data_IF_937500840681
#
_entry.id   IF_937500840681
#
_cell.length_a   1.000
_cell.length_b   1.000
_cell.length_c   1.000
_cell.angle_alpha   90.00
_cell.angle_beta   90.00
_cell.angle_gamma   90.00
#
_symmetry.space_group_name_H-M   'P 1'
#
loop_
_entity.id
_entity.type
_entity.pdbx_description
1 polymer ?
#
# COMPACT_ATOMS: atom_id res chain seq x y z
N UNK A 1 14.78 -0.04 -2.24
CA UNK A 1 13.25 0.25 -1.87
C UNK A 1 12.77 1.59 -1.90
N UNK A 2 11.66 1.66 -1.80
CA UNK A 2 10.89 2.89 -2.71
C UNK A 2 10.59 3.96 -1.88
N UNK A 3 10.94 5.56 -1.27
CA UNK A 3 10.34 5.99 -0.45
C UNK A 3 9.22 6.50 -0.79
N UNK A 4 8.10 6.47 0.47
CA UNK A 4 6.52 6.96 0.15
C UNK A 4 6.55 7.88 1.39
N UNK A 5 5.64 8.79 0.37
CA UNK A 5 5.91 10.18 1.42
C UNK A 5 3.93 10.25 1.24
N UNK A 6 3.56 11.16 2.65
CA UNK A 6 2.05 11.54 2.85
C UNK A 6 1.90 12.53 1.97
N UNK A 7 0.06 12.87 1.42
CA UNK A 7 0.17 14.17 0.65
C UNK A 7 0.76 15.25 1.35
N UNK A 8 0.78 15.32 2.81
CA UNK A 8 1.04 16.82 3.12
C UNK A 8 3.16 16.94 2.78
N UNK A 9 3.76 15.59 3.39
CA UNK A 9 5.52 15.27 2.91
C UNK A 9 5.07 15.81 1.61
N UNK A 10 4.50 14.83 0.68
CA UNK A 10 4.40 15.61 -0.53
C UNK A 10 4.33 17.47 -1.49
N UNK A 11 3.72 17.98 -0.85
CA UNK A 11 3.29 19.19 -1.01
C UNK A 11 4.48 20.09 -0.15
N UNK A 12 5.00 19.62 0.82
CA UNK A 12 6.39 19.97 1.30
C UNK A 12 7.48 20.07 1.16
N UNK A 13 7.93 18.42 0.12
CA UNK A 13 8.90 18.85 -1.04
C UNK A 13 8.90 19.80 -1.87
N UNK A 14 7.58 20.01 -2.83
CA UNK A 14 7.10 20.63 -3.39
C UNK A 14 7.46 21.96 -3.08
N UNK A 15 7.20 22.63 -2.22
CA UNK A 15 7.58 24.30 -1.50
C UNK A 15 9.25 23.86 -0.99
N UNK A 16 9.81 23.11 -0.78
CA UNK A 16 11.06 23.40 -0.44
C UNK A 16 12.03 23.32 -1.78
N UNK A 17 11.37 22.15 -2.81
CA UNK A 17 12.12 22.53 -4.51
C UNK A 17 12.20 24.08 -4.31
N UNK A 18 10.41 24.53 -4.68
CA UNK A 18 10.24 26.23 -5.14
C UNK A 18 11.29 26.93 -4.52
N UNK A 19 11.57 27.30 -3.22
CA UNK A 19 12.13 27.80 -2.42
C UNK A 19 13.47 27.52 -2.24
N UNK A 20 13.84 26.80 -2.26
CA UNK A 20 15.61 26.08 -2.07
C UNK A 20 16.26 25.87 -3.14
N UNK A 21 15.87 25.14 -3.92
CA UNK A 21 16.05 24.75 -5.81
C UNK A 21 16.14 25.84 -6.20
N UNK A 22 14.80 26.51 -6.13
CA UNK A 22 14.78 27.93 -7.18
C UNK A 22 14.11 27.64 -8.45
N UNK A 23 13.54 26.13 -8.32
CA UNK A 23 13.07 25.68 -9.45
C UNK A 23 11.17 26.70 -8.84
N UNK A 24 10.82 26.95 -10.57
CA UNK A 24 9.68 27.93 -10.60
C UNK A 24 8.33 26.78 -10.61
N UNK A 25 7.45 27.19 -9.40
CA UNK A 25 6.13 26.13 -9.88
C UNK A 25 5.52 25.44 -11.37
N UNK A 26 5.57 26.29 -12.55
CA UNK A 26 5.19 26.47 -13.50
C UNK A 26 5.77 25.24 -14.35
N UNK A 27 7.61 25.06 -13.63
CA UNK A 27 8.67 24.58 -14.49
C UNK A 27 8.40 22.84 -14.04
N UNK A 28 8.18 22.91 -12.72
CA UNK A 28 7.45 21.55 -12.09
C UNK A 28 6.59 21.52 -12.84
N UNK A 29 5.64 21.76 -13.05
CA UNK A 29 4.13 21.50 -13.71
C UNK A 29 4.17 20.99 -15.24
N UNK A 30 5.63 21.64 -15.85
CA UNK A 30 5.70 21.47 -17.32
C UNK A 30 6.81 19.96 -17.44
N UNK A 31 7.20 20.20 -15.99
CA UNK A 31 8.26 18.99 -16.32
C UNK A 31 7.30 17.20 -16.21
N UNK A 32 6.10 17.08 -15.29
CA UNK A 32 5.47 16.41 -14.66
C UNK A 32 4.59 15.71 -15.87
N UNK A 33 4.01 17.23 -16.32
CA UNK A 33 2.83 16.78 -17.99
C UNK A 33 4.17 16.26 -18.98
N UNK A 34 5.26 17.31 -19.29
CA UNK A 34 5.67 16.00 -20.19
C UNK A 34 6.48 14.43 -19.92
N UNK A 35 6.61 14.26 -19.02
CA UNK A 35 6.25 12.81 -18.39
C UNK A 35 5.27 12.45 -18.36
N UNK A 36 4.16 12.31 -17.70
CA UNK A 36 3.07 12.08 -18.24
C UNK A 36 2.41 11.93 -19.26
N UNK A 37 3.01 12.80 -20.79
CA UNK A 37 2.97 13.25 -22.11
C UNK A 37 4.05 11.58 -22.73
N UNK A 38 5.76 11.48 -22.29
CA UNK A 38 6.03 10.19 -22.82
C UNK A 38 5.54 9.08 -21.90
N UNK A 39 4.89 8.64 -20.75
CA UNK A 39 4.15 7.97 -20.74
C UNK A 39 2.76 7.45 -21.10
N UNK A 40 2.36 8.37 -21.72
CA UNK A 40 1.06 8.26 -22.63
C UNK A 40 1.56 7.78 -24.40
N UNK A 41 2.75 8.46 -24.42
CA UNK A 41 3.36 7.70 -25.78
C UNK A 41 3.81 6.12 -25.97
N UNK A 42 4.18 6.10 -24.60
CA UNK A 42 4.69 5.07 -24.75
C UNK A 42 3.39 3.44 -24.54
N UNK A 43 2.61 4.14 -23.37
CA UNK A 43 1.66 2.95 -22.93
C UNK A 43 0.56 3.35 -24.10
N UNK A 44 0.41 3.95 -24.61
CA UNK A 44 -0.77 4.66 -25.72
C UNK A 44 -0.45 4.62 -26.97
N UNK A 45 0.98 3.88 -27.89
CA UNK A 45 1.23 4.63 -29.02
C UNK A 45 -0.26 4.59 -30.14
N UNK A 46 -0.71 4.22 -30.38
CA UNK A 46 -2.21 4.29 -31.21
C UNK A 46 -3.00 5.53 -30.69
N UNK A 47 -3.05 5.88 -30.14
CA UNK A 47 -3.93 6.87 -29.52
C UNK A 47 -3.74 8.23 -30.71
N UNK A 48 -4.84 8.84 -30.92
CA UNK A 48 -4.91 9.60 -32.06
C UNK A 48 -5.79 11.22 -31.03
N UNK A 49 -6.97 11.13 -30.64
CA UNK A 49 -8.27 11.61 -30.10
C UNK A 49 -7.54 11.72 -28.43
N UNK A 50 -7.59 12.53 -27.62
CA UNK A 50 -6.97 12.93 -26.41
C UNK A 50 -8.30 13.61 -25.67
N UNK A 51 -9.04 13.07 -24.78
CA UNK A 51 -9.75 13.79 -23.84
C UNK A 51 -8.97 14.27 -22.49
N UNK A 52 -8.65 14.87 -22.02
CA UNK A 52 -7.99 15.59 -21.16
C UNK A 52 -9.28 16.17 -19.94
N UNK A 53 -9.39 15.99 -19.06
CA UNK A 53 -10.50 16.09 -17.89
C UNK A 53 -10.06 16.98 -16.86
N UNK A 54 -9.94 18.36 -16.46
CA UNK A 54 -8.92 18.74 -16.01
C UNK A 54 -10.07 19.49 -14.94
N UNK A 55 -9.81 19.85 -13.35
CA UNK A 55 -10.15 20.27 -12.28
C UNK A 55 -9.43 21.89 -12.80
N UNK A 56 -10.06 22.42 -11.13
CA UNK A 56 -9.71 24.00 -11.09
C UNK A 56 -8.06 24.08 -10.56
N UNK A 57 -7.40 22.97 -10.05
CA UNK A 57 -6.30 22.91 -9.18
C UNK A 57 -4.85 22.62 -10.21
N UNK A 58 -3.92 22.37 -9.12
CA UNK A 58 -2.46 22.29 -9.57
C UNK A 58 -2.76 20.89 -10.42
N UNK A 59 -3.05 19.75 -10.21
CA UNK A 59 -3.38 18.60 -10.94
C UNK A 59 -3.89 18.88 -12.61
N UNK A 60 -5.28 20.04 -12.61
CA UNK A 60 -5.55 20.08 -14.06
C UNK A 60 -4.89 21.40 -14.34
N UNK A 61 -3.91 21.87 -13.74
CA UNK A 61 -2.79 22.75 -14.43
C UNK A 61 -1.81 21.43 -15.26
N UNK A 62 -1.25 20.14 -14.71
CA UNK A 62 -0.56 19.06 -15.33
C UNK A 62 -1.18 18.94 -16.23
N UNK A 63 -2.81 18.70 -16.28
CA UNK A 63 -3.85 18.35 -17.77
C UNK A 63 -3.26 19.56 -18.81
N UNK A 64 -3.54 20.48 -18.46
CA UNK A 64 -3.36 21.61 -19.28
C UNK A 64 -1.77 21.63 -20.56
N UNK A 65 -0.73 21.66 -19.35
CA UNK A 65 0.29 21.32 -20.22
C UNK A 65 0.41 19.92 -20.81
N UNK A 66 -0.15 18.96 -20.38
CA UNK A 66 0.15 17.57 -21.28
C UNK A 66 -0.61 17.60 -22.29
N UNK A 67 -1.90 18.66 -22.06
CA UNK A 67 -2.74 19.24 -23.61
C UNK A 67 -1.90 19.65 -24.31
N UNK A 68 -1.06 20.81 -23.91
CA UNK A 68 -0.37 21.42 -25.24
C UNK A 68 0.75 20.69 -25.26
N UNK A 69 1.45 19.46 -24.58
CA UNK A 69 2.67 18.77 -25.74
C UNK A 69 1.67 17.76 -26.72
N UNK A 70 0.88 17.15 -26.16
CA UNK A 70 -0.23 16.14 -27.32
C UNK A 70 -0.51 17.48 -28.52
N UNK A 71 -0.82 18.40 -27.99
CA UNK A 71 -1.75 18.99 -29.53
C UNK A 71 -0.09 19.50 -30.20
N UNK A 72 1.27 19.77 -29.80
CA UNK A 72 2.53 20.28 -30.37
C UNK A 72 2.75 18.71 -30.83
N UNK A 73 2.40 17.84 -30.43
CA UNK A 73 2.98 16.16 -31.15
C UNK A 73 1.49 15.70 -32.40
N UNK A 74 0.69 16.95 -32.81
CA UNK A 74 -0.15 16.96 -33.81
C UNK A 74 -1.45 15.95 -33.23
N UNK A 75 -1.61 15.57 -32.22
CA UNK A 75 -2.83 14.83 -31.71
C UNK A 75 -4.01 15.32 -31.45
N UNK A 76 -5.46 14.97 -32.04
CA UNK A 76 -6.34 15.47 -31.73
C UNK A 76 -6.83 15.43 -30.07
N UNK A 77 -7.07 17.13 -29.87
CA UNK A 77 -7.09 17.21 -28.15
C UNK A 77 -8.39 18.00 -27.70
N UNK A 78 -9.08 17.69 -27.10
CA UNK A 78 -10.02 18.02 -26.11
C UNK A 78 -10.35 18.29 -24.73
N UNK A 79 -10.38 19.01 -24.15
CA UNK A 79 -10.02 19.23 -23.07
C UNK A 79 -11.46 20.13 -22.50
N UNK A 80 -11.95 19.42 -21.49
CA UNK A 80 -13.20 19.73 -20.52
C UNK A 80 -12.71 19.81 -19.19
N UNK A 81 -12.98 21.07 -18.75
CA UNK A 81 -12.83 21.89 -17.35
C UNK A 81 -14.11 21.48 -16.66
N UNK A 82 -13.92 20.79 -15.51
CA UNK A 82 -14.98 21.08 -14.12
C UNK A 82 -14.49 22.26 -12.95
N UNK A 83 -15.79 23.06 -13.26
CA UNK A 83 -15.66 24.42 -12.63
C UNK A 83 -15.37 25.23 -13.58
N UNK A 84 -15.76 27.01 -12.40
CA UNK A 84 -15.32 27.77 -13.05
C UNK A 84 -13.97 28.49 -13.46
N UNK A 85 -13.10 28.59 -14.93
CA UNK A 85 -12.35 29.40 -14.90
C UNK A 85 -11.31 30.55 -13.75
N UNK A 86 -12.48 31.10 -13.63
CA UNK A 86 -12.49 32.11 -12.41
C UNK A 86 -12.38 31.55 -11.28
N UNK A 87 -11.62 30.57 -10.97
CA UNK A 87 -11.61 29.67 -9.83
C UNK A 87 -9.91 29.19 -9.62
N UNK A 88 -9.15 29.29 -10.89
CA UNK A 88 -8.09 28.17 -11.59
C UNK A 88 -7.26 29.96 -11.13
N UNK A 89 -5.53 29.75 -10.10
CA UNK A 89 -5.24 30.84 -10.12
C UNK A 89 -3.75 29.56 -10.18
N UNK A 90 -2.63 30.70 -9.91
CA UNK A 90 -1.20 30.76 -10.11
C UNK A 90 -1.02 29.77 -10.96
N UNK A 91 0.53 28.73 -11.29
CA UNK A 91 0.67 28.46 -12.06
C UNK A 91 -0.20 27.78 -13.47
N UNK A 92 -1.26 26.97 -12.77
CA UNK A 92 -2.44 26.49 -13.51
C UNK A 92 -3.14 27.38 -14.62
N UNK A 93 -3.14 28.89 -13.70
CA UNK A 93 -3.92 29.99 -14.78
C UNK A 93 -2.88 30.27 -15.89
N UNK A 94 -1.40 30.22 -15.37
CA UNK A 94 -0.39 30.55 -16.58
C UNK A 94 -0.47 29.25 -17.66
N UNK A 95 -0.76 28.18 -17.12
CA UNK A 95 -0.54 26.96 -18.43
C UNK A 95 -2.01 27.33 -19.31
N UNK A 96 -2.84 27.78 -18.32
CA UNK A 96 -4.31 27.77 -19.20
C UNK A 96 -4.34 28.82 -20.09
N UNK A 97 -3.57 29.35 -20.01
CA UNK A 97 -3.43 30.94 -20.64
C UNK A 97 -2.51 31.01 -22.17
N UNK A 98 -1.31 30.04 -21.73
CA UNK A 98 -0.60 29.35 -22.69
C UNK A 98 -0.66 28.01 -23.55
N UNK A 99 -2.22 27.30 -23.31
CA UNK A 99 -3.14 26.78 -23.90
C UNK A 99 -3.90 27.58 -24.92
N UNK A 100 -4.28 28.60 -24.38
CA UNK A 100 -5.35 29.88 -25.60
C UNK A 100 -4.65 30.15 -26.36
N UNK A 101 -3.30 30.77 -26.36
CA UNK A 101 -2.48 31.12 -27.66
C UNK A 101 -2.16 29.98 -28.77
N UNK A 102 -2.11 28.50 -28.26
CA UNK A 102 -2.50 27.59 -28.99
C UNK A 102 -3.79 27.57 -30.03
N UNK A 103 -4.45 28.42 -29.21
CA UNK A 103 -6.22 27.98 -29.70
C UNK A 103 -6.89 26.79 -29.35
N UNK A 104 -6.18 26.33 -27.72
CA UNK A 104 -7.47 25.50 -27.35
C UNK A 104 -8.21 26.08 -25.77
N UNK A 105 -8.66 25.56 -25.87
CA UNK A 105 -9.67 26.10 -24.40
C UNK A 105 -10.55 24.98 -23.92
N UNK A 106 -10.31 25.31 -22.44
CA UNK A 106 -11.38 24.53 -21.47
C UNK A 106 -12.64 24.61 -22.01
N UNK A 107 -12.97 23.93 -22.16
CA UNK A 107 -14.54 23.58 -22.65
C UNK A 107 -15.36 22.95 -21.52
N UNK A 108 -16.41 23.26 -21.30
CA UNK A 108 -17.51 22.91 -20.19
C UNK A 108 -17.90 20.96 -20.57
N UNK A 109 -17.17 20.43 -19.51
CA UNK A 109 -17.71 18.45 -19.38
C UNK A 109 -19.07 18.67 -20.03
N UNK A 110 -18.61 17.47 -21.18
CA UNK A 110 -19.23 17.12 -21.96
C UNK A 110 -19.26 15.46 -22.13
N UNK A 111 -20.08 14.52 -21.27
CA UNK A 111 -19.98 13.10 -20.93
C UNK A 111 -20.07 12.39 -22.38
N UNK A 112 -20.82 12.60 -23.84
CA UNK A 112 -20.44 11.93 -24.66
C UNK A 112 -19.40 11.97 -25.53
N UNK A 113 -18.44 12.65 -25.68
CA UNK A 113 -17.21 13.25 -26.36
C UNK A 113 -16.50 12.11 -25.25
N UNK A 114 -16.28 11.81 -23.88
CA UNK A 114 -15.37 10.37 -23.88
C UNK A 114 -15.23 9.34 -24.36
N UNK A 115 -16.87 8.90 -25.43
CA UNK A 115 -17.10 7.96 -26.21
C UNK A 115 -16.03 7.86 -26.94
N UNK A 116 -16.02 8.72 -27.68
CA UNK A 116 -15.03 9.06 -29.21
C UNK A 116 -13.15 8.82 -28.62
N UNK A 117 -13.16 9.14 -27.32
CA UNK A 117 -11.86 8.96 -27.02
C UNK A 117 -11.06 8.43 -27.52
N UNK A 118 -9.48 7.77 -27.47
CA UNK A 118 -8.73 6.76 -27.58
C UNK A 118 -7.99 6.80 -26.62
N UNK A 119 -8.13 8.21 -25.99
CA UNK A 119 -7.07 7.52 -24.05
C UNK A 119 -7.95 9.22 -23.84
N UNK A 120 -8.50 9.04 -22.09
CA UNK A 120 -9.11 9.52 -21.37
C UNK A 120 -7.78 9.73 -20.42
N UNK A 121 -7.31 11.41 -19.89
CA UNK A 121 -6.76 11.88 -19.47
C UNK A 121 -7.54 11.95 -17.68
N UNK A 122 -7.20 12.09 -16.61
CA UNK A 122 -7.96 11.88 -15.34
C UNK A 122 -6.79 13.22 -14.70
N UNK A 123 -6.83 14.08 -15.24
CA UNK A 123 -7.06 15.82 -14.24
C UNK A 123 -7.63 16.11 -13.40
N UNK A 124 -8.35 15.39 -12.87
CA UNK A 124 -9.60 16.50 -11.91
C UNK A 124 -8.63 16.93 -10.35
N UNK A 125 -8.67 15.72 -9.61
CA UNK A 125 -8.35 15.58 -8.41
C UNK A 125 -6.84 15.77 -7.97
N UNK A 126 -6.26 15.61 -7.12
CA UNK A 126 -4.88 15.64 -6.87
C UNK A 126 -4.86 14.69 -5.49
N UNK A 127 -3.46 15.06 -4.64
CA UNK A 127 -3.22 14.77 -3.12
C UNK A 127 -3.62 15.82 -2.91
N UNK A 128 -5.04 16.74 -2.73
CA UNK A 128 -5.30 17.61 -1.89
C UNK A 128 -7.16 17.19 -1.54
N UNK A 129 -7.45 16.02 -2.23
CA UNK A 129 -8.52 15.30 -1.82
C UNK A 129 -9.09 14.91 0.20
N UNK A 130 -9.27 15.39 0.89
CA UNK A 130 -9.75 15.36 2.05
C UNK A 130 -11.19 14.87 2.13
N UNK A 131 -12.04 14.93 1.03
CA UNK A 131 -13.69 14.96 1.51
C UNK A 131 -13.90 13.84 0.67
N UNK A 132 -15.36 13.17 0.60
CA UNK A 132 -15.98 12.99 -0.58
C UNK A 132 -16.33 13.43 -1.76
N UNK A 133 -16.28 13.05 -2.76
CA UNK A 133 -16.42 13.35 -4.06
C UNK A 133 -17.63 13.14 -4.14
N UNK A 134 -18.64 14.35 -4.97
CA UNK A 134 -20.05 14.35 -4.61
C UNK A 134 -20.36 15.46 -5.90
N UNK A 135 -21.50 15.68 -6.06
CA UNK A 135 -21.64 16.66 -7.55
C UNK A 135 -21.14 16.42 -8.85
N UNK A 136 -20.83 17.44 -9.70
CA UNK A 136 -20.29 17.60 -10.63
C UNK A 136 -19.12 16.55 -11.23
N UNK A 137 -18.41 16.83 -10.01
CA UNK A 137 -16.96 15.76 -9.59
C UNK A 137 -17.63 14.52 -9.75
N UNK A 138 -18.10 13.97 -9.09
CA UNK A 138 -18.66 12.61 -8.87
C UNK A 138 -19.53 11.77 -10.30
N UNK A 139 -19.86 12.51 -10.76
CA UNK A 139 -20.74 12.99 -12.56
C UNK A 139 -19.17 12.27 -13.54
N UNK A 140 -18.64 13.54 -13.82
CA UNK A 140 -17.41 13.19 -14.27
C UNK A 140 -16.81 11.78 -14.31
N UNK A 141 -16.37 11.80 -12.98
CA UNK A 141 -15.85 10.48 -12.32
C UNK A 141 -16.54 9.02 -13.28
N UNK A 142 -17.67 9.35 -12.90
CA UNK A 142 -19.01 8.15 -12.90
C UNK A 142 -18.97 8.08 -14.48
N UNK A 143 -18.44 8.97 -15.44
CA UNK A 143 -18.98 8.99 -17.30
C UNK A 143 -17.45 8.80 -17.93
N UNK A 144 -16.23 9.03 -17.10
CA UNK A 144 -15.27 8.31 -17.40
C UNK A 144 -15.37 7.20 -17.13
N UNK A 145 -15.10 6.36 -16.26
CA UNK A 145 -15.19 5.03 -15.77
C UNK A 145 -16.30 4.42 -16.87
N UNK A 146 -17.50 5.09 -17.07
CA UNK A 146 -18.15 4.32 -18.03
C UNK A 146 -17.89 4.69 -19.06
N UNK A 147 -17.32 5.39 -19.68
CA UNK A 147 -16.86 5.27 -21.05
C UNK A 147 -15.84 4.32 -21.72
N UNK A 148 -15.63 3.44 -21.20
CA UNK A 148 -14.99 2.47 -21.71
C UNK A 148 -13.70 2.27 -22.27
N UNK A 149 -12.97 3.55 -22.28
CA UNK A 149 -11.62 3.83 -22.57
C UNK A 149 -10.68 3.48 -21.60
N UNK A 150 -9.33 3.43 -22.29
CA UNK A 150 -8.09 3.56 -21.50
C UNK A 150 -8.10 4.71 -20.63
N UNK A 151 -7.95 4.77 -19.40
CA UNK A 151 -7.41 6.18 -19.03
C UNK A 151 -6.15 5.89 -18.02
N UNK A 152 -5.53 7.63 -18.32
CA UNK A 152 -4.30 7.58 -17.96
C UNK A 152 -4.42 8.69 -16.86
N UNK A 153 -4.43 8.40 -15.21
CA UNK A 153 -4.72 9.57 -14.12
C UNK A 153 -3.01 10.40 -13.97
N UNK A 154 -3.46 11.45 -13.94
CA UNK A 154 -2.17 12.37 -13.61
C UNK A 154 -1.69 12.55 -12.04
N UNK A 155 -0.86 12.75 -11.19
CA UNK A 155 -0.19 11.65 -10.08
C UNK A 155 -1.25 11.39 -8.99
N UNK A 156 -2.64 11.30 -9.10
CA UNK A 156 -2.98 9.85 -8.35
C UNK A 156 -4.67 10.24 -9.03
N UNK A 157 -5.11 8.69 -8.88
CA UNK A 157 -6.35 8.83 -9.70
C UNK A 157 -7.77 9.36 -8.89
N UNK A 158 -8.38 10.31 -9.41
CA UNK A 158 -9.12 11.23 -8.78
C UNK A 158 -10.33 10.22 -7.85
N UNK A 159 -10.38 10.94 -6.93
CA UNK A 159 -11.29 10.14 -5.71
C UNK A 159 -10.56 9.34 -4.98
N UNK A 160 -9.29 8.78 -5.23
CA UNK A 160 -8.15 8.27 -4.68
C UNK A 160 -7.30 8.97 -2.92
N UNK A 161 -8.15 9.04 -1.65
CA UNK A 161 -6.92 9.04 -1.28
C UNK A 161 -5.86 8.89 -1.06
N UNK A 162 -5.01 10.19 -1.05
CA UNK A 162 -3.49 9.65 -1.63
C UNK A 162 -2.69 9.17 0.16
N UNK A 163 -2.82 8.90 1.00
CA UNK A 163 -2.42 8.32 1.88
C UNK A 163 -3.28 6.90 2.33
N UNK A 164 -4.52 6.88 2.28
CA UNK A 164 -5.48 5.38 2.89
C UNK A 164 -5.51 4.72 2.14
N UNK A 165 -5.67 5.08 0.62
CA UNK A 165 -5.88 4.71 -0.67
C UNK A 165 -7.36 3.95 -1.01
N UNK A 166 -8.21 4.74 0.43
CA UNK A 166 -9.17 4.91 0.56
C UNK A 166 -10.26 5.33 -1.08
N UNK A 167 -11.65 4.91 -1.52
CA UNK A 167 -12.06 6.23 -2.35
C UNK A 167 -13.29 7.26 -1.66
N UNK A 168 -12.78 7.50 -1.55
CA UNK A 168 -13.69 9.24 -1.20
C UNK A 168 -15.09 9.14 -2.00
N UNK A 169 -15.93 8.42 -1.87
CA UNK A 169 -17.37 8.81 -2.57
C UNK A 169 -17.13 7.99 -3.89
N UNK A 170 -16.49 8.74 -5.19
CA UNK A 170 -16.37 7.59 -6.42
C UNK A 170 -14.53 7.73 -6.76
N UNK A 171 -14.35 6.64 -7.45
CA UNK A 171 -12.89 7.07 -7.71
C UNK A 171 -12.66 7.05 -9.29
N UNK A 172 -11.75 7.18 -10.02
CA UNK A 172 -11.15 7.07 -11.39
C UNK A 172 -10.46 5.71 -11.39
N UNK A 173 -11.13 5.06 -12.11
CA UNK A 173 -10.17 3.73 -12.72
C UNK A 173 -9.73 3.88 -13.24
N UNK A 174 -7.71 4.24 -13.50
CA UNK A 174 -6.61 4.36 -14.19
C UNK A 174 -6.36 2.80 -14.47
N UNK A 175 -5.81 2.68 -16.09
CA UNK A 175 -4.76 2.00 -16.41
C UNK A 175 -3.35 2.45 -16.04
N UNK A 176 -3.07 3.50 -15.98
CA UNK A 176 -1.82 4.07 -15.72
C UNK A 176 -1.90 4.81 -14.95
N UNK A 177 -0.82 5.42 -14.13
CA UNK A 177 -1.32 6.66 -13.35
C UNK A 177 0.51 6.83 -13.30
N UNK A 178 0.56 8.54 -14.05
CA UNK A 178 2.10 9.00 -13.90
C UNK A 178 2.18 9.95 -12.83
N UNK A 179 2.70 9.48 -11.53
CA UNK A 179 3.05 10.21 -10.32
C UNK A 179 4.39 11.09 -10.28
N UNK A 180 4.43 12.39 -9.88
CA UNK A 180 5.58 13.13 -9.54
C UNK A 180 6.06 13.23 -7.82
N UNK A 181 7.27 13.28 -8.04
CA UNK A 181 7.94 14.18 -7.12
C UNK A 181 8.36 13.05 -5.70
N UNK A 182 6.97 12.45 -5.64
CA UNK A 182 6.86 11.32 -4.59
C UNK A 182 5.98 9.94 -4.76
N UNK A 183 6.29 9.18 -4.59
CA UNK A 183 5.16 8.10 -4.47
C UNK A 183 4.31 8.11 -2.88
N UNK A 184 3.39 7.94 -3.45
CA UNK A 184 2.10 8.36 -2.15
C UNK A 184 1.62 6.89 -1.65
N UNK A 185 1.37 7.04 -0.36
CA UNK A 185 0.94 5.64 -0.09
C UNK A 185 -0.25 4.84 -0.55
N UNK A 186 -1.34 5.28 -0.65
CA UNK A 186 -2.86 5.35 -0.91
C UNK A 186 -2.55 5.13 -2.61
N UNK A 187 -1.64 4.88 -3.31
CA UNK A 187 -1.55 3.98 -4.70
C UNK A 187 -1.50 2.83 -4.50
N UNK A 188 -0.86 2.25 -3.53
CA UNK A 188 -0.14 1.01 -3.30
C UNK A 188 -0.87 -0.22 -2.13
N UNK A 189 -2.04 0.94 -1.27
CA UNK A 189 -2.64 0.23 -0.35
C UNK A 189 -4.19 0.20 -0.65
N UNK A 190 -4.68 -0.21 -0.05
CA UNK A 190 -6.59 -0.68 -0.43
C UNK A 190 -6.82 -0.88 -2.12
N UNK A 191 -7.79 0.38 -1.92
CA UNK A 191 -8.60 0.45 -3.45
C UNK A 191 -7.39 1.17 -4.65
N UNK A 192 -6.16 1.70 -3.88
CA UNK A 192 -5.55 1.97 -4.69
C UNK A 192 -4.26 1.13 -5.92
N UNK A 193 -4.52 -0.39 -5.25
CA UNK A 193 -4.05 -1.52 -6.10
C UNK A 193 -4.74 -2.16 -7.20
N UNK A 194 -5.75 -1.58 -7.36
CA UNK A 194 -7.39 -1.69 -8.55
C UNK A 194 -6.85 -0.15 -9.06
N UNK A 195 -7.74 0.59 -8.45
CA UNK A 195 -7.80 2.33 -9.21
C UNK A 195 -6.58 2.67 -9.85
N UNK A 196 -4.88 2.63 -9.25
CA UNK A 196 -4.29 2.57 -9.94
C UNK A 196 -3.43 2.80 -11.00
N UNK A 197 -3.83 1.55 -11.91
CA UNK A 197 -3.19 0.43 -12.71
C UNK A 197 -1.46 0.42 -12.84
N UNK A 198 -0.88 0.56 -13.45
CA UNK A 198 0.34 0.67 -13.31
C UNK A 198 0.84 1.87 -13.29
N UNK A 199 1.84 2.19 -12.71
CA UNK A 199 2.38 3.23 -11.65
C UNK A 199 3.86 3.66 -12.27
N UNK A 200 4.05 4.78 -12.97
CA UNK A 200 4.90 5.76 -13.97
C UNK A 200 5.33 6.46 -12.69
N UNK A 201 6.83 6.94 -12.15
CA UNK A 201 7.13 7.66 -11.28
C UNK A 201 7.77 8.94 -12.27
N UNK A 202 8.23 9.70 -12.06
CA UNK A 202 9.35 10.92 -12.26
C UNK A 202 9.25 11.94 -10.91
N UNK A 203 10.62 12.29 -10.41
CA UNK A 203 11.39 12.89 -9.33
C UNK A 203 10.94 14.29 -9.69
N UNK A 204 10.98 14.44 -11.05
CA UNK A 204 10.81 15.74 -11.42
C UNK A 204 12.37 16.96 -11.45
N UNK A 205 13.29 16.35 -11.12
CA UNK A 205 14.52 16.42 -11.11
C UNK A 205 15.00 17.44 -9.86
N UNK A 206 13.91 16.97 -8.95
CA UNK A 206 14.03 17.78 -7.64
C UNK A 206 15.25 17.30 -6.82
N UNK A 207 16.33 18.12 -6.39
CA UNK A 207 17.66 17.69 -5.98
C UNK A 207 17.78 16.72 -4.88
N UNK A 208 17.90 15.58 -4.36
CA UNK A 208 18.62 14.65 -3.13
C UNK A 208 18.08 15.34 -1.73
N UNK A 209 19.26 16.76 -1.87
CA UNK A 209 18.70 17.75 -0.66
C UNK A 209 18.01 17.77 0.06
N UNK A 210 16.72 18.36 -1.12
CA UNK A 210 15.35 18.34 -0.49
C UNK A 210 14.36 16.98 -0.10
N UNK A 211 14.97 16.14 -0.47
CA UNK A 211 14.16 14.65 0.04
C UNK A 211 15.39 14.27 1.43
N UNK A 212 16.30 14.44 1.64
CA UNK A 212 17.26 14.90 2.84
C UNK A 212 16.56 15.05 4.26
N UNK A 213 15.87 16.19 3.51
CA UNK A 213 15.40 16.92 4.58
C UNK A 213 13.87 16.34 5.35
N UNK A 214 13.51 15.41 4.87
CA UNK A 214 12.40 14.81 4.96
C UNK A 214 11.90 13.13 5.27
N UNK A 215 12.09 12.84 6.02
CA UNK A 215 12.32 11.52 6.27
C UNK A 215 11.02 10.40 5.74
N UNK A 216 10.75 9.57 4.76
CA UNK A 216 9.70 9.19 4.35
C UNK A 216 9.02 8.54 5.31
N UNK A 217 7.15 8.61 5.33
CA UNK A 217 6.63 7.67 6.07
C UNK A 217 6.33 6.33 6.32
N UNK A 218 6.75 5.74 5.23
CA UNK A 218 7.49 4.12 4.35
C UNK A 218 8.08 3.67 3.34
N UNK A 219 8.77 3.12 3.43
CA UNK A 219 8.70 2.24 2.21
C UNK A 219 8.29 1.05 1.44
N UNK A 220 8.37 1.04 -0.17
CA UNK A 220 7.72 -0.11 -0.87
C UNK A 220 8.86 -0.91 -0.96
N UNK A 221 8.57 -2.57 -0.82
CA UNK A 221 9.43 -3.46 -0.55
C UNK A 221 8.64 -3.78 -1.85
N UNK A 222 9.72 -4.67 -2.61
CA UNK A 222 9.91 -5.66 -3.50
C UNK A 222 10.63 -7.24 -3.26
N UNK A 223 10.14 -8.19 -4.28
CA UNK A 223 10.70 -9.27 -4.33
C UNK A 223 12.49 -8.69 -4.41
N UNK A 224 12.83 -7.97 -5.30
CA UNK A 224 14.44 -7.67 -5.28
C UNK A 224 14.76 -6.99 -4.23
N UNK A 225 14.09 -6.50 -3.42
CA UNK A 225 15.10 -5.99 -2.03
C UNK A 225 14.68 -6.88 -1.21
N UNK A 226 14.62 -8.56 -1.21
CA UNK A 226 14.41 -9.37 -0.27
C UNK A 226 15.79 -10.29 -0.35
N UNK A 227 16.52 -10.67 0.76
CA UNK A 227 17.45 -11.41 1.05
C UNK A 227 17.17 -12.72 1.34
N UNK A 228 17.21 -13.60 0.77
CA UNK A 228 17.14 -15.15 0.98
C UNK A 228 18.20 -15.37 1.71
N UNK A 229 17.86 -16.24 3.05
CA UNK A 229 19.39 -16.59 3.58
C UNK A 229 19.85 -17.48 2.99
N UNK A 230 21.08 -17.47 2.80
CA UNK A 230 22.17 -18.33 1.76
C UNK A 230 22.73 -20.15 2.93
N UNK A 231 22.02 -20.94 2.58
CA UNK A 231 22.39 -22.38 2.92
C UNK A 231 23.67 -22.42 2.31
N UNK A 232 24.85 -22.92 3.36
CA UNK A 232 25.99 -23.44 3.52
C UNK A 232 26.09 -24.72 2.52
N UNK A 233 26.79 -25.62 1.69
CA UNK A 233 27.17 -27.01 1.35
C UNK A 233 27.08 -27.87 2.35
N UNK A 234 27.73 -27.54 3.43
CA UNK A 234 28.14 -27.80 4.51
C UNK A 234 26.73 -28.05 5.86
N UNK A 235 25.71 -27.62 5.29
CA UNK A 235 24.99 -27.10 6.04
C UNK A 235 24.02 -28.99 6.25
N UNK A 236 23.87 -28.76 7.63
CA UNK A 236 23.10 -29.93 7.98
C UNK A 236 21.60 -29.51 8.80
N UNK A 237 21.02 -30.37 9.08
CA UNK A 237 19.12 -30.09 9.32
C UNK A 237 19.42 -29.04 10.75
N UNK A 238 20.12 -29.31 11.95
CA UNK A 238 20.45 -28.42 12.87
C UNK A 238 20.99 -26.59 12.68
N UNK A 239 21.77 -27.01 11.25
CA UNK A 239 22.06 -25.09 10.84
C UNK A 239 20.85 -24.30 10.53
N UNK A 240 19.87 -25.21 10.01
CA UNK A 240 18.39 -24.07 10.10
C UNK A 240 17.37 -23.95 10.81
N UNK A 241 17.82 -24.01 12.05
CA UNK A 241 16.84 -24.16 13.11
C UNK A 241 15.82 -25.24 13.19
N UNK A 242 15.18 -25.09 14.74
CA UNK A 242 14.20 -25.37 14.80
C UNK A 242 13.26 -25.02 15.05
N UNK A 243 12.00 -25.07 14.07
CA UNK A 243 10.59 -24.33 14.25
C UNK A 243 9.60 -25.09 15.06
N UNK A 244 9.35 -24.58 16.22
CA UNK A 244 7.97 -24.81 17.01
C UNK A 244 6.84 -24.03 17.27
N UNK A 245 5.84 -24.91 16.37
CA UNK A 245 4.54 -24.39 16.24
C UNK A 245 3.17 -24.66 16.80
N UNK A 246 2.65 -24.08 17.27
CA UNK A 246 1.18 -24.94 18.58
C UNK A 246 0.13 -23.31 18.21
N UNK A 247 -0.68 -24.91 17.64
CA UNK A 247 -2.38 -24.47 17.79
C UNK A 247 -2.99 -25.90 17.45
N UNK A 248 -3.80 -25.50 16.64
CA UNK A 248 -5.14 -26.62 16.50
C UNK A 248 -5.53 -27.27 17.51
N UNK A 249 -6.57 -26.38 18.25
CA UNK A 249 -7.31 -26.72 18.66
C UNK A 249 -8.35 -27.69 18.24
N UNK A 250 -9.49 -28.24 19.07
CA UNK A 250 -10.79 -28.58 18.35
C UNK A 250 -11.24 -28.00 17.18
N UNK A 251 -11.44 -29.03 16.05
CA UNK A 251 -11.69 -28.76 14.74
C UNK A 251 -10.65 -27.78 14.06
N UNK A 252 -9.64 -27.20 14.29
CA UNK A 252 -8.81 -26.23 13.52
C UNK A 252 -7.48 -26.91 13.21
N UNK A 253 -7.59 -28.39 13.54
CA UNK A 253 -6.45 -28.82 12.62
C UNK A 253 -6.08 -28.53 11.81
N UNK A 254 -6.38 -28.22 10.77
CA UNK A 254 -6.19 -27.90 9.09
C UNK A 254 -4.95 -26.53 9.83
N UNK A 255 -5.87 -25.83 10.85
CA UNK A 255 -4.88 -23.84 10.87
C UNK A 255 -3.16 -24.66 11.47
N UNK A 256 -2.85 -25.39 12.07
CA UNK A 256 -2.00 -25.86 12.15
C UNK A 256 -0.94 -26.71 11.38
N UNK A 257 -1.92 -26.82 10.72
CA UNK A 257 -0.68 -27.79 9.41
C UNK A 257 -0.51 -27.44 8.55
N UNK A 258 -1.36 -25.93 7.97
CA UNK A 258 -1.35 -24.82 6.85
C UNK A 258 0.22 -24.58 7.41
N UNK A 259 0.49 -23.65 8.78
CA UNK A 259 1.13 -23.04 9.38
C UNK A 259 2.71 -24.07 9.51
N UNK A 260 2.58 -25.31 9.85
CA UNK A 260 3.73 -26.10 10.23
C UNK A 260 4.11 -26.35 8.72
N UNK A 261 2.92 -26.63 7.85
CA UNK A 261 3.96 -26.89 6.38
C UNK A 261 4.87 -25.26 6.07
N UNK A 262 4.02 -24.28 6.41
CA UNK A 262 4.80 -23.08 5.54
C UNK A 262 5.98 -22.70 6.22
N UNK A 263 6.36 -23.23 7.72
CA UNK A 263 7.76 -23.22 7.80
C UNK A 263 8.29 -24.20 7.76
N UNK A 264 8.02 -25.44 7.38
CA UNK A 264 8.86 -26.57 6.73
C UNK A 264 9.31 -25.87 5.64
N UNK A 265 8.37 -25.33 4.88
CA UNK A 265 8.91 -24.82 2.93
C UNK A 265 9.54 -23.73 3.21
N UNK A 266 9.31 -22.69 4.26
CA UNK A 266 10.40 -21.27 4.57
C UNK A 266 12.12 -21.84 4.70
N UNK A 267 12.31 -23.21 5.11
CA UNK A 267 13.48 -23.80 5.65
C UNK A 267 13.86 -24.21 6.90
N UNK A 268 12.96 -24.25 7.35
CA UNK A 268 13.41 -24.38 9.03
C UNK A 268 14.05 -26.04 8.76
N UNK A 269 14.97 -26.08 9.68
CA UNK A 269 15.72 -27.59 9.91
C UNK A 269 14.95 -28.23 10.77
N UNK A 270 14.43 -28.10 11.42
CA UNK A 270 13.33 -29.33 12.23
C UNK A 270 12.19 -28.61 12.39
N UNK A 271 10.50 -28.95 12.14
CA UNK A 271 9.63 -28.47 12.34
C UNK A 271 8.42 -29.16 13.45
N UNK A 272 8.60 -28.95 14.25
CA UNK A 272 7.57 -29.41 15.66
C UNK A 272 6.47 -28.63 15.61
N UNK A 273 5.35 -30.17 16.28
CA UNK A 273 4.25 -28.75 16.11
C UNK A 273 3.18 -29.27 17.40
N UNK A 274 3.11 -28.48 18.24
CA UNK A 274 2.12 -28.60 19.46
C UNK A 274 0.37 -28.59 19.26
N UNK A 275 -0.53 -29.66 19.20
CA UNK A 275 -1.50 -29.65 18.54
C UNK A 275 -2.34 -30.47 19.42
N UNK A 276 -3.27 -30.55 19.62
CA UNK A 276 -4.56 -31.76 20.22
C UNK A 276 -4.14 -33.46 19.38
N UNK A 277 -4.07 -34.17 19.72
CA UNK A 277 -3.81 -35.73 19.40
C UNK A 277 -4.29 -36.09 18.40
N UNK A 278 -5.72 -35.34 18.47
CA UNK A 278 -6.43 -36.26 16.98
C UNK A 278 -5.99 -35.59 15.56
N UNK A 279 -5.42 -34.50 15.81
CA UNK A 279 -5.05 -34.08 14.69
C UNK A 279 -3.26 -34.38 14.58
N UNK A 280 -2.83 -35.56 14.86
CA UNK A 280 -1.79 -36.09 15.20
C UNK A 280 -1.63 -36.91 13.24
N UNK A 281 -2.91 -37.77 12.94
CA UNK A 281 -2.70 -38.49 11.59
C UNK A 281 -2.68 -37.86 10.84
N UNK A 282 -3.85 -36.49 10.66
CA UNK A 282 -3.60 -35.81 9.54
C UNK A 282 -2.26 -35.10 9.64
N UNK A 283 -1.82 -34.55 10.08
CA UNK A 283 -0.18 -33.67 10.40
C UNK A 283 0.80 -34.90 9.44
N UNK A 284 1.05 -35.92 10.57
CA UNK A 284 1.79 -36.66 9.19
C UNK A 284 1.33 -36.88 8.33
N UNK A 285 -0.29 -37.18 7.88
CA UNK A 285 -0.31 -37.21 6.47
C UNK A 285 0.08 -36.45 5.43
N UNK A 286 0.15 -35.30 5.81
CA UNK A 286 0.16 -33.82 5.24
C UNK A 286 1.61 -33.70 4.95
N UNK A 287 2.51 -34.84 6.06
CA UNK A 287 4.07 -34.32 5.60
C UNK A 287 4.52 -35.10 6.88
N UNK A 288 5.23 -36.16 6.29
CA UNK A 288 5.71 -37.24 7.56
C UNK A 288 7.12 -36.58 7.73
N UNK A 289 7.45 -35.52 7.56
CA UNK A 289 9.03 -34.44 8.19
C UNK A 289 8.54 -34.00 9.32
N UNK A 290 7.11 -33.18 9.63
CA UNK A 290 6.28 -33.11 10.74
C UNK A 290 6.79 -33.30 11.94
N UNK A 291 6.92 -33.13 13.05
CA UNK A 291 6.89 -34.13 14.64
C UNK A 291 5.42 -33.52 15.49
N UNK A 292 4.58 -34.29 15.57
CA UNK A 292 3.61 -33.92 16.20
C UNK A 292 3.85 -34.30 17.91
N UNK A 293 3.45 -33.47 18.79
CA UNK A 293 3.18 -33.17 20.44
C UNK A 293 1.73 -33.24 20.16
N UNK A 294 1.28 -33.69 21.76
CA UNK A 294 0.15 -33.64 22.15
C UNK A 294 0.21 -31.94 23.43
N UNK A 295 1.17 -32.45 24.18
CA UNK A 295 1.78 -31.33 25.34
C UNK A 295 3.15 -31.17 25.05
N UNK A 296 3.69 -29.50 25.98
CA UNK A 296 4.68 -28.41 25.83
C UNK A 296 4.82 -29.28 27.02
N UNK A 297 6.38 -29.57 26.89
CA UNK A 297 7.60 -30.19 27.80
C UNK A 297 8.66 -28.94 28.01
N UNK A 298 9.70 -29.15 29.16
CA UNK A 298 10.34 -28.04 29.04
C UNK A 298 11.34 -28.49 28.69
N UNK A 299 12.07 -29.53 28.12
CA UNK A 299 13.02 -29.93 26.84
C UNK A 299 12.15 -29.83 25.46
N UNK A 300 10.68 -29.84 25.24
CA UNK A 300 10.57 -29.46 24.15
C UNK A 300 10.61 -28.31 23.77
N UNK A 301 10.52 -27.30 24.50
CA UNK A 301 10.37 -26.03 24.59
C UNK A 301 11.92 -25.18 24.04
N UNK A 302 12.79 -25.77 25.13
CA UNK A 302 14.45 -25.82 25.40
C UNK A 302 14.87 -25.75 23.69
N UNK A 303 14.42 -26.57 23.17
CA UNK A 303 14.79 -26.98 21.28
C UNK A 303 14.24 -26.15 20.53
N UNK A 304 13.69 -25.21 20.78
CA UNK A 304 12.99 -24.45 19.99
C UNK A 304 13.91 -22.97 19.70
N UNK A 305 14.49 -22.83 18.24
CA UNK A 305 14.98 -21.74 18.04
C UNK A 305 13.97 -19.97 17.94
N UNK A 306 12.82 -20.87 17.03
CA UNK A 306 11.78 -19.88 17.10
C UNK A 306 10.14 -20.57 17.00
N UNK A 307 9.47 -19.71 17.71
CA UNK A 307 7.92 -20.35 18.00
C UNK A 307 6.67 -19.52 17.30
N UNK A 308 5.75 -20.50 16.62
CA UNK A 308 5.05 -20.08 16.09
C UNK A 308 3.58 -20.29 16.69
N UNK A 309 2.98 -19.03 17.03
CA UNK A 309 1.37 -19.74 18.50
C UNK A 309 0.28 -18.84 17.51
N UNK A 310 -0.74 -19.63 17.74
CA UNK A 310 -2.18 -19.33 17.36
C UNK A 310 -3.05 -19.39 16.14
N UNK A 311 -2.49 -20.06 15.33
CA UNK A 311 -3.34 -20.94 14.14
C UNK A 311 -4.39 -21.69 14.64
N UNK A 312 -5.41 -21.74 14.61
CA UNK A 312 -6.32 -22.63 15.32
C UNK A 312 -6.35 -22.79 16.82
N UNK A 313 -5.73 -21.77 17.42
CA UNK A 313 -5.49 -22.31 19.11
C UNK A 313 -6.36 -22.09 19.76
N UNK A 314 -7.90 -21.30 19.49
CA UNK A 314 -9.38 -21.19 20.42
C UNK A 314 -8.89 -20.24 21.62
N UNK A 315 -9.12 -20.11 22.45
CA UNK A 315 -9.41 -18.94 23.33
C UNK A 315 -9.58 -19.72 25.22
N UNK A 316 -9.87 -21.41 25.24
CA UNK A 316 -10.13 -21.81 26.50
C UNK A 316 -8.88 -22.32 27.09
N UNK A 317 -9.03 -22.91 28.36
CA UNK A 317 -8.30 -22.96 29.40
C UNK A 317 -6.86 -23.57 28.36
N UNK A 318 -6.78 -24.65 27.85
CA UNK A 318 -5.73 -24.58 27.48
C UNK A 318 -5.32 -23.94 26.65
N UNK A 319 -5.47 -23.62 25.46
CA UNK A 319 -4.93 -22.16 24.79
C UNK A 319 -4.00 -20.98 25.37
N UNK A 320 -4.70 -20.92 26.91
CA UNK A 320 -4.62 -19.81 27.86
C UNK A 320 -3.12 -20.36 28.60
N UNK A 321 -3.20 -21.59 28.80
CA UNK A 321 -1.85 -22.37 29.77
C UNK A 321 -0.84 -21.90 28.71
N UNK A 322 -1.13 -22.61 27.98
CA UNK A 322 0.12 -22.80 26.54
C UNK A 322 0.68 -21.28 26.42
N UNK A 323 -0.16 -20.36 26.01
CA UNK A 323 0.07 -19.29 25.58
C UNK A 323 1.33 -18.29 26.93
N UNK A 324 0.46 -18.77 28.33
CA UNK A 324 1.00 -18.57 29.66
C UNK A 324 2.78 -18.70 29.66
N UNK A 325 2.42 -20.09 29.53
CA UNK A 325 3.93 -20.72 29.27
C UNK A 325 5.09 -20.90 28.33
N UNK A 326 4.45 -20.09 27.23
CA UNK A 326 5.72 -19.89 25.96
C UNK A 326 5.55 -18.05 26.57
N UNK A 327 5.13 -17.76 26.63
CA UNK A 327 4.89 -16.27 26.89
C UNK A 327 6.59 -15.83 28.05
N UNK A 328 6.53 -16.20 28.46
CA UNK A 328 7.41 -16.68 30.11
C UNK A 328 9.00 -16.99 29.39
N UNK A 329 9.04 -17.43 28.20
CA UNK A 329 10.22 -17.99 27.25
C UNK A 329 10.95 -16.83 26.83
N UNK A 330 11.64 -16.50 26.43
CA UNK A 330 12.95 -15.49 25.74
C UNK A 330 13.01 -15.83 24.24
N UNK A 331 12.70 -17.09 23.71
CA UNK A 331 12.69 -17.50 22.42
C UNK A 331 12.05 -16.62 21.67
N UNK A 332 12.39 -16.49 20.16
CA UNK A 332 12.14 -15.43 19.18
C UNK A 332 10.35 -16.13 18.84
N UNK A 333 9.25 -15.25 18.78
CA UNK A 333 8.08 -16.04 18.55
C UNK A 333 7.41 -15.00 17.36
N UNK A 334 6.19 -15.86 16.26
CA UNK A 334 5.25 -15.08 15.64
C UNK A 334 4.03 -15.11 16.77
N UNK A 335 2.80 -14.03 16.54
CA UNK A 335 1.56 -14.25 17.28
C UNK A 335 0.81 -13.94 16.29
N UNK A 336 -0.05 -14.82 15.79
CA UNK A 336 -1.15 -14.57 14.99
C UNK A 336 -2.46 -15.20 15.29
N UNK A 337 -3.38 -15.06 14.87
CA UNK A 337 -5.17 -15.19 14.79
C UNK A 337 -4.89 -15.12 16.10
N UNK A 338 -5.81 -16.40 17.17
CA UNK A 338 -5.65 -16.53 18.76
C UNK A 338 -5.44 -16.40 19.92
N UNK A 339 -4.02 -16.40 19.29
CA UNK A 339 -2.84 -16.14 20.41
C UNK A 339 -2.79 -13.83 20.36
N UNK A 340 -3.18 -13.73 19.05
CA UNK A 340 -3.42 -12.26 19.27
C UNK A 340 -4.36 -11.52 20.23
N UNK A 341 -6.17 -12.51 19.92
CA UNK A 341 -7.06 -12.79 20.62
C UNK A 341 -6.92 -12.74 22.33
N UNK A 342 -6.03 -13.48 22.32
CA UNK A 342 -5.67 -13.77 23.99
C UNK A 342 -4.52 -12.85 24.29
N UNK A 343 -3.49 -12.28 23.86
CA UNK A 343 -2.54 -11.10 23.84
C UNK A 343 -3.47 -9.36 23.97
N UNK A 344 -4.56 -9.55 23.26
CA UNK A 344 -5.46 -8.36 23.41
C UNK A 344 -6.79 -8.55 24.33
N UNK A 345 -6.96 -9.54 25.21
CA UNK A 345 -7.37 -9.34 26.56
C UNK A 345 -6.20 -8.89 27.71
N UNK A 346 -5.18 -9.74 27.77
CA UNK A 346 -3.98 -9.62 28.55
C UNK A 346 -2.57 -9.25 27.90
N UNK A 347 -2.92 -7.84 27.72
CA UNK A 347 -1.68 -6.61 27.13
C UNK A 347 -0.25 -6.92 27.71
N UNK A 348 0.85 -7.43 26.94
CA UNK A 348 2.36 -7.50 27.48
C UNK A 348 3.09 -6.36 25.99
N UNK A 349 3.78 -6.48 26.29
CA UNK A 349 5.00 -5.79 25.47
C UNK A 349 6.07 -6.32 25.46
N UNK A 350 6.89 -6.87 24.31
CA UNK A 350 8.11 -7.59 23.86
C UNK A 350 8.37 -7.64 22.63
N UNK A 351 10.07 -7.30 22.67
CA UNK A 351 10.55 -6.99 21.54
C UNK A 351 11.13 -8.26 20.94
N UNK A 352 10.72 -9.60 21.29
CA UNK A 352 11.14 -10.39 20.76
C UNK A 352 9.49 -11.08 19.88
N UNK A 353 8.91 -10.68 19.36
CA UNK A 353 7.78 -10.99 19.00
C UNK A 353 7.50 -10.59 17.14
N UNK A 354 7.09 -11.20 16.63
CA UNK A 354 6.09 -10.30 15.24
C UNK A 354 5.03 -11.01 15.50
N UNK A 355 4.02 -9.55 15.50
CA UNK A 355 2.38 -9.83 15.47
C UNK A 355 2.21 -9.45 14.14
N UNK A 356 1.13 -10.93 13.67
CA UNK A 356 0.89 -10.40 12.66
C UNK A 356 -0.87 -10.28 11.81
N UNK A 357 -1.39 -9.16 12.81
CA UNK A 357 -2.95 -9.14 12.95
C UNK A 357 -3.30 -8.81 11.41
N UNK A 358 -4.39 -9.55 10.92
CA UNK A 358 -5.37 -8.95 10.14
C UNK A 358 -6.16 -7.36 10.85
N UNK A 359 -7.09 -6.82 10.18
CA UNK A 359 -7.68 -5.33 10.58
C UNK A 359 -8.44 -5.52 11.42
N UNK A 360 -9.25 -6.53 11.54
CA UNK A 360 -10.06 -6.78 12.52
C UNK A 360 -9.74 -7.42 14.03
N UNK A 361 -7.92 -8.02 14.02
CA UNK A 361 -7.20 -8.55 15.28
C UNK A 361 -6.96 -7.10 15.52
N UNK A 362 -6.44 -6.14 14.56
CA UNK A 362 -5.13 -4.89 15.18
C UNK A 362 -6.35 -3.68 15.44
N UNK A 363 -8.28 -3.75 15.44
CA UNK A 363 -8.96 -3.56 15.97
C UNK A 363 -9.10 -3.41 17.05
N UNK A 364 -8.88 -5.06 17.60
CA UNK A 364 -9.45 -5.58 19.64
C UNK A 364 -8.09 -5.35 19.92
N UNK A 365 -6.56 -5.63 19.00
CA UNK A 365 -5.60 -4.69 19.61
C UNK A 365 -5.55 -3.59 20.26
N UNK A 366 -5.93 -2.75 19.60
CA UNK A 366 -5.75 -1.28 19.88
C UNK A 366 -7.12 -0.99 20.31
N UNK A 367 -8.22 -1.64 20.68
CA UNK A 367 -9.42 -0.97 21.28
C UNK A 367 -10.00 0.37 20.20
N UNK A 368 -9.83 -0.52 18.63
CA UNK A 368 -10.21 0.76 17.60
C UNK A 368 -11.50 -0.11 16.88
N UNK A 369 -12.46 0.09 16.01
CA UNK A 369 -13.20 -0.25 15.65
C UNK A 369 -12.20 -0.33 14.20
N UNK A 370 -12.90 -1.54 13.61
CA UNK A 370 -12.28 -1.44 11.81
C UNK A 370 -11.94 -0.86 10.93
N UNK A 371 -12.94 -0.36 10.80
CA UNK A 371 -13.29 1.45 9.76
C UNK A 371 -12.00 2.52 10.70
N UNK A 372 -11.56 2.59 11.50
CA UNK A 372 -10.84 3.09 12.14
C UNK A 372 -9.33 2.50 11.75
N UNK A 373 -9.12 1.63 11.67
CA UNK A 373 -8.00 1.08 11.51
C UNK A 373 -7.75 1.04 9.70
N UNK A 374 -8.95 0.76 9.09
CA UNK A 374 -8.47 0.97 7.52
C UNK A 374 -8.92 2.54 7.39
N UNK A 375 -9.14 3.35 8.46
CA UNK A 375 -8.60 4.69 7.66
C UNK A 375 -8.30 5.09 8.13
N UNK A 376 -6.73 4.72 8.82
CA UNK A 376 -5.45 5.01 8.80
C UNK A 376 -4.07 3.90 9.32
N UNK A 377 -4.21 3.44 8.23
CA UNK A 377 -3.38 1.89 8.22
C UNK A 377 -2.05 2.31 8.69
N UNK A 378 -1.95 3.63 8.32
CA UNK A 378 -0.09 3.92 8.49
C UNK A 378 0.34 3.96 10.26
N UNK A 379 -0.97 4.62 11.27
CA UNK A 379 -1.36 4.72 12.34
C UNK A 379 -1.38 3.70 13.04
N UNK A 380 -2.25 2.79 12.68
CA UNK A 380 -2.40 1.45 13.10
C UNK A 380 -1.54 0.66 13.50
N UNK A 381 -0.87 0.51 12.26
CA UNK A 381 0.74 -0.91 12.80
C UNK A 381 1.80 0.27 13.74
N UNK A 382 1.92 1.65 13.69
CA UNK A 382 2.57 2.47 14.54
C UNK A 382 2.26 2.20 15.83
N UNK A 383 0.87 2.11 15.85
CA UNK A 383 -0.05 1.58 17.26
C UNK A 383 0.41 0.51 18.23
N UNK A 384 0.13 -0.25 16.96
CA UNK A 384 0.46 -1.91 17.71
C UNK A 384 2.15 -1.90 17.60
N UNK A 385 2.95 -1.44 17.19
CA UNK A 385 4.09 -1.40 17.40
C UNK A 385 4.30 -1.03 18.79
N UNK A 386 4.30 0.23 19.07
CA UNK A 386 4.31 1.07 20.34
C UNK A 386 3.50 0.90 21.21
N UNK A 387 2.34 -0.11 21.24
CA UNK A 387 1.59 -0.91 22.12
C UNK A 387 2.49 -2.17 22.49
N UNK A 388 2.54 -2.83 21.95
CA UNK A 388 2.90 -4.37 21.96
C UNK A 388 4.36 -4.79 21.70
N UNK A 389 5.53 -3.73 21.57
CA UNK A 389 6.78 -3.87 21.21
C UNK A 389 7.35 -4.84 19.68
N UNK A 390 8.39 -4.94 19.51
CA UNK A 390 8.92 -5.97 18.95
C UNK A 390 8.57 -5.49 16.68
N UNK A 391 8.04 -6.79 16.04
CA UNK A 391 7.57 -6.59 15.14
C UNK A 391 5.77 -6.45 14.91
N UNK A 392 5.48 -4.92 13.86
CA UNK A 392 3.91 -5.36 13.84
C UNK A 392 3.67 -5.33 12.51
N UNK A 393 3.15 -6.77 11.61
CA UNK A 393 3.10 -6.91 10.34
C UNK A 393 1.25 -6.89 10.37
N UNK A 394 0.64 -5.67 9.57
CA UNK A 394 -0.35 -5.29 9.78
C UNK A 394 -1.00 -6.07 8.19
N UNK A 395 -1.41 -7.15 8.26
CA UNK A 395 -1.92 -7.70 7.15
C UNK A 395 -3.48 -6.87 6.48
N UNK A 396 -3.18 -7.24 4.81
CA UNK A 396 -4.34 -6.07 4.28
C UNK A 396 -4.10 -5.96 2.85
N UNK A 397 -4.28 -5.50 1.76
CA UNK A 397 -4.39 -5.17 0.42
C UNK A 397 -2.95 -3.73 0.68
N UNK A 398 -1.75 -3.70 0.53
CA UNK A 398 -0.49 -3.71 0.73
C UNK A 398 -0.79 -3.65 2.48
N UNK A 399 0.66 -4.71 2.55
CA UNK A 399 0.34 -5.01 3.99
C UNK A 399 1.78 -4.03 4.73
N UNK A 400 1.58 -3.50 6.23
CA UNK A 400 2.12 -2.93 6.34
C UNK A 400 2.96 -3.92 7.51
N UNK A 401 4.66 -3.58 7.63
CA UNK A 401 5.29 -4.12 8.58
C UNK A 401 5.75 -2.86 9.21
N UNK A 402 5.74 -2.78 10.89
CA UNK A 402 6.80 -1.61 11.53
C UNK A 402 7.56 -2.28 12.54
N UNK A 403 9.21 -1.87 12.36
CA UNK A 403 10.02 -2.25 13.69
C UNK A 403 9.98 -1.21 14.51
N UNK A 404 9.12 -0.29 14.61
CA UNK A 404 9.46 0.93 15.54
C UNK A 404 10.76 2.02 15.01
N UNK A 405 11.34 1.56 13.65
CA UNK A 405 12.25 2.74 13.38
C UNK A 405 11.96 2.81 11.72
N UNK A 406 11.54 1.81 11.30
CA UNK A 406 10.40 2.11 9.91
C UNK A 406 9.03 1.58 9.32
N UNK A 407 8.26 1.91 8.55
CA UNK A 407 7.60 1.12 7.84
C UNK A 407 7.55 0.50 6.65
N UNK A 408 7.15 -0.32 6.44
CA UNK A 408 7.30 -0.78 5.07
C UNK A 408 5.94 -1.39 5.00
N UNK A 409 5.88 -1.15 3.48
CA UNK A 409 4.63 -1.60 2.71
C UNK A 409 5.34 -2.67 1.38
#
# INVERSE_FOLDING_TARGET
MKPLYTAEQSRTLDRLAMAQAGLPGVLLMKRAAFFAFDVLRRQFPHARRLVVVCGVGNNGGDGFALAQYAHLAGMDVHIMQLGTTAKIRGDALTLLHELADLGLGGLPFDAPLLQDADLIVDALLGTGLDRKVEGDYATAIEAINAAGKPVLALDIPSGLHADSGRILGVGVRANHTATFISHKPGLYMEAGREYSGQIHFHDLKVPDEVYAQLPPTAQLITLADCQLPQRPAHAHKGSAGTALLIGGNHHMGGAIILAALGALHSGAGLTKVITRDEHHSALLAANPALMPYGTPTADLLSQADAMGLGPGLGQDDWARNLQRQLLQRNTPCVLDADALNLLAQTPTRSDRWILTPHPGEAARLLGWTVAQVQADRLGAVQALQQRYGGVSVLKGAGTLICDGHQILL
#
